data_IF_492227410505
#
_entry.id   IF_492227410505
#
_cell.length_a   1.000
_cell.length_b   1.000
_cell.length_c   1.000
_cell.angle_alpha   90.00
_cell.angle_beta   90.00
_cell.angle_gamma   90.00
#
_symmetry.space_group_name_H-M   'P 1'
#
loop_
_entity.id
_entity.type
_entity.pdbx_description
1 polymer ?
#
# COMPACT_ATOMS: atom_id res chain seq x y z
N UNK A 1 4.54 12.92 -10.03
CA UNK A 1 3.54 11.80 -11.07
C UNK A 1 4.15 10.50 -10.50
N UNK A 2 2.99 9.55 -9.95
CA UNK A 2 3.59 8.38 -9.50
C UNK A 2 3.23 7.39 -10.36
N UNK A 3 4.49 6.00 -11.16
CA UNK A 3 4.34 5.45 -11.91
C UNK A 3 3.82 3.98 -11.04
N UNK A 4 3.36 3.31 -11.54
CA UNK A 4 3.06 1.69 -10.91
C UNK A 4 3.12 0.58 -11.68
N UNK A 5 3.73 -0.40 -11.49
CA UNK A 5 4.31 -1.65 -12.08
C UNK A 5 4.06 -2.79 -11.43
N UNK A 6 3.63 -3.67 -12.38
CA UNK A 6 3.65 -5.18 -12.17
C UNK A 6 4.35 -6.49 -12.94
N UNK A 7 4.92 -6.99 -12.61
CA UNK A 7 5.53 -7.92 -12.87
C UNK A 7 5.46 -9.64 -12.59
N UNK A 8 6.24 -10.80 -13.65
CA UNK A 8 5.84 -12.29 -12.99
C UNK A 8 6.55 -12.67 -13.26
N UNK A 9 7.66 -13.01 -12.67
CA UNK A 9 8.46 -14.08 -13.09
C UNK A 9 8.66 -15.26 -13.58
N UNK A 10 9.07 -16.05 -14.29
CA UNK A 10 9.33 -17.02 -15.04
C UNK A 10 8.87 -18.10 -13.91
N UNK A 11 8.75 -18.31 -12.97
CA UNK A 11 8.37 -19.16 -11.08
C UNK A 11 7.13 -18.55 -10.96
N UNK A 12 6.60 -17.82 -11.81
CA UNK A 12 5.10 -17.25 -11.46
C UNK A 12 4.91 -17.01 -10.40
N UNK A 13 5.97 -15.66 -9.46
CA UNK A 13 6.00 -15.04 -8.53
C UNK A 13 5.24 -13.34 -9.02
N UNK A 14 4.58 -12.80 -8.49
CA UNK A 14 4.07 -11.90 -8.40
C UNK A 14 4.64 -10.63 -7.85
N UNK A 15 4.79 -9.68 -8.78
CA UNK A 15 6.06 -7.97 -8.37
C UNK A 15 4.95 -7.50 -7.76
N UNK A 16 4.91 -6.05 -7.50
CA UNK A 16 4.05 -5.23 -7.89
C UNK A 16 4.88 -3.98 -6.81
N UNK A 17 4.90 -2.72 -7.59
CA UNK A 17 5.49 -1.52 -6.84
C UNK A 17 5.14 -0.51 -7.63
N UNK A 18 5.75 0.48 -6.41
CA UNK A 18 5.13 1.83 -7.05
C UNK A 18 6.30 3.03 -6.83
N UNK A 19 6.13 4.08 -7.67
CA UNK A 19 7.21 5.60 -7.09
C UNK A 19 6.00 6.50 -6.50
N UNK A 20 6.59 6.97 -5.62
CA UNK A 20 5.98 7.75 -4.02
C UNK A 20 7.06 9.30 -4.93
N UNK A 21 5.96 9.92 -5.90
CA UNK A 21 6.83 11.17 -6.50
C UNK A 21 5.93 12.39 -5.79
N UNK A 22 6.26 13.08 -4.96
CA UNK A 22 5.99 14.20 -4.61
C UNK A 22 7.18 15.67 -4.40
N UNK A 23 6.64 16.49 -4.16
CA UNK A 23 7.45 17.75 -4.81
C UNK A 23 8.02 18.22 -3.15
N UNK A 24 7.92 17.31 -2.11
CA UNK A 24 8.48 17.53 -1.05
C UNK A 24 8.73 16.24 -0.44
N UNK A 25 9.59 16.01 1.04
CA UNK A 25 9.76 14.71 1.77
C UNK A 25 8.32 14.84 2.83
N UNK A 26 7.92 13.50 2.55
CA UNK A 26 7.53 12.63 3.13
C UNK A 26 7.61 12.06 4.70
N UNK A 27 7.23 11.15 5.60
CA UNK A 27 7.79 10.71 6.52
C UNK A 27 7.13 8.73 6.40
N UNK A 28 7.75 7.99 5.37
CA UNK A 28 7.07 6.72 4.69
C UNK A 28 7.38 5.47 6.17
N UNK A 29 6.65 5.34 6.67
CA UNK A 29 6.34 3.54 7.53
C UNK A 29 6.26 2.86 6.67
N UNK A 30 6.91 1.66 7.03
CA UNK A 30 6.13 0.11 6.72
C UNK A 30 5.80 -0.40 8.25
N UNK A 31 4.43 -0.83 8.01
CA UNK A 31 3.58 -1.40 8.75
C UNK A 31 2.88 -2.42 8.32
N UNK A 32 2.82 -3.61 9.39
CA UNK A 32 2.32 -4.92 9.47
C UNK A 32 1.00 -4.75 10.23
N UNK A 33 0.02 -5.06 9.52
CA UNK A 33 -1.31 -5.27 9.97
C UNK A 33 -1.53 -6.88 10.29
N UNK A 34 -1.82 -7.10 11.49
CA UNK A 34 -1.93 -8.59 11.77
C UNK A 34 -3.62 -9.37 11.37
N UNK A 35 -3.57 -10.35 11.65
CA UNK A 35 -4.76 -10.82 11.29
C UNK A 35 -5.46 -10.76 12.75
N UNK A 36 -6.81 -10.65 12.30
CA UNK A 36 -7.63 -10.33 13.43
C UNK A 36 -7.56 -9.18 14.09
N UNK A 37 -7.13 -7.89 13.05
CA UNK A 37 -6.97 -6.45 13.45
C UNK A 37 -8.18 -5.88 13.74
N UNK A 38 -8.56 -5.41 14.90
CA UNK A 38 -9.72 -5.00 14.43
C UNK A 38 -9.97 -3.35 13.78
N UNK A 39 -10.66 -3.14 12.30
CA UNK A 39 -10.05 -2.28 11.48
C UNK A 39 -11.60 -1.00 11.76
N UNK A 40 -11.42 -0.10 12.38
CA UNK A 40 -12.42 1.11 12.38
C UNK A 40 -12.51 2.12 11.55
N UNK A 41 -13.42 1.57 10.20
CA UNK A 41 -13.53 2.38 9.28
C UNK A 41 -14.75 3.67 9.42
N UNK A 42 -14.08 5.42 8.87
CA UNK A 42 -14.92 6.51 9.36
C UNK A 42 -16.13 5.76 8.86
N UNK A 43 -16.41 5.32 8.02
CA UNK A 43 -17.59 5.39 7.67
C UNK A 43 -18.58 4.30 7.88
N UNK A 44 -18.19 3.59 9.19
CA UNK A 44 -18.77 2.60 9.97
C UNK A 44 -19.46 3.33 11.25
N UNK A 45 -19.55 4.48 11.44
CA UNK A 45 -20.22 5.28 12.23
C UNK A 45 -20.97 6.82 11.96
N UNK A 46 -21.39 6.56 10.42
CA UNK A 46 -22.65 6.93 9.82
C UNK A 46 -23.93 6.61 11.02
N UNK A 47 -24.79 7.70 11.50
CA UNK A 47 -25.90 7.23 12.23
C UNK A 47 -26.64 6.79 10.79
#
# INVERSE_FOLDING_TARGET
MCTAITLQSQQMENFFGRTMDFSYWIEPQLYVVPKNYVWTNILNNLP
#
